data_IF_865811548534
#
_entry.id   IF_865811548534
#
_cell.length_a   1.000
_cell.length_b   1.000
_cell.length_c   1.000
_cell.angle_alpha   90.00
_cell.angle_beta   90.00
_cell.angle_gamma   90.00
#
_symmetry.space_group_name_H-M   'P 1'
#
loop_
_entity.id
_entity.type
_entity.pdbx_description
1 polymer ?
#
# COMPACT_ATOMS: atom_id res chain seq x y z
N UNK A 1 -10.92 3.66 11.03
CA UNK A 1 -10.18 3.31 12.57
C UNK A 1 -8.94 3.46 12.25
N UNK A 2 -8.15 4.11 13.23
CA UNK A 2 -6.70 3.58 13.51
C UNK A 2 -6.74 2.73 14.81
N UNK A 3 -6.12 2.12 14.98
CA UNK A 3 -6.16 0.56 15.61
C UNK A 3 -5.57 1.40 17.47
N UNK A 4 -6.64 1.01 18.17
CA UNK A 4 -6.24 1.41 19.74
C UNK A 4 -5.68 0.15 20.54
N UNK A 5 -5.32 -0.42 20.12
CA UNK A 5 -5.54 -2.21 20.77
C UNK A 5 -3.73 -2.10 21.86
N UNK A 6 -3.50 -0.98 21.14
CA UNK A 6 -1.96 -0.93 21.57
C UNK A 6 -0.88 -2.23 21.21
N UNK A 7 -0.98 -3.00 20.46
CA UNK A 7 -0.58 -3.57 19.66
C UNK A 7 0.16 -3.04 18.38
N UNK A 8 1.15 -3.76 18.14
CA UNK A 8 2.00 -2.59 16.42
C UNK A 8 1.11 -3.72 15.56
N UNK A 9 1.50 -2.93 14.59
CA UNK A 9 0.41 -3.13 13.56
C UNK A 9 1.46 -4.54 12.83
N UNK A 10 0.63 -5.68 11.94
CA UNK A 10 1.54 -7.07 11.13
C UNK A 10 1.54 -6.83 9.75
N UNK A 11 0.69 -5.56 9.59
CA UNK A 11 0.92 -5.61 7.86
C UNK A 11 1.20 -3.66 7.41
N UNK A 12 2.15 -3.61 6.67
CA UNK A 12 2.41 -1.91 6.59
C UNK A 12 2.46 -1.70 5.10
N UNK A 13 1.75 -1.00 4.70
CA UNK A 13 1.53 -0.59 3.15
C UNK A 13 2.59 0.77 3.35
N UNK A 14 3.15 1.39 2.51
CA UNK A 14 3.19 2.80 1.86
C UNK A 14 3.61 2.85 0.32
N UNK A 15 3.08 3.65 -0.50
CA UNK A 15 2.98 4.34 -1.55
C UNK A 15 3.47 5.69 -1.78
N UNK A 16 4.03 5.96 -2.68
CA UNK A 16 4.79 7.56 -2.93
C UNK A 16 5.38 7.17 -4.41
N UNK A 17 4.94 8.54 -5.19
CA UNK A 17 5.82 9.02 -6.33
C UNK A 17 6.90 9.81 -6.49
N UNK A 18 7.42 10.62 -5.01
CA UNK A 18 8.76 11.32 -5.61
C UNK A 18 9.36 11.13 -4.26
N UNK A 19 10.53 12.26 -4.49
CA UNK A 19 12.09 12.20 -3.62
C UNK A 19 11.48 12.38 -2.29
N UNK A 20 10.46 12.51 -1.75
CA UNK A 20 10.38 13.00 -0.19
C UNK A 20 9.71 11.28 0.06
N UNK A 21 9.32 10.73 -0.55
CA UNK A 21 8.96 9.33 0.02
C UNK A 21 9.81 8.44 -0.04
N UNK A 22 10.89 8.27 -0.57
CA UNK A 22 12.13 7.84 -0.50
C UNK A 22 12.75 7.61 0.95
N UNK A 23 12.82 9.15 1.66
CA UNK A 23 13.53 8.80 2.80
C UNK A 23 11.92 8.31 4.22
N UNK A 24 10.93 8.36 3.22
CA UNK A 24 9.89 7.22 4.11
C UNK A 24 9.99 5.87 3.78
N UNK A 25 10.15 5.08 2.86
CA UNK A 25 10.90 3.45 2.72
C UNK A 25 11.89 3.32 3.31
N UNK A 26 13.10 4.37 3.27
CA UNK A 26 14.06 4.14 3.83
C UNK A 26 13.71 3.74 5.32
N UNK A 27 13.37 4.69 6.13
CA UNK A 27 12.97 4.49 7.81
C UNK A 27 11.52 3.02 7.99
N UNK A 28 10.69 2.99 7.12
CA UNK A 28 10.11 1.61 7.75
C UNK A 28 10.91 0.39 7.41
N UNK A 29 11.89 0.25 6.33
CA UNK A 29 12.40 -0.60 6.18
C UNK A 29 13.65 -1.16 7.11
N UNK A 30 13.92 0.17 7.79
CA UNK A 30 14.68 0.32 8.98
C UNK A 30 14.07 -0.08 10.24
N UNK A 31 12.94 0.14 10.61
CA UNK A 31 12.35 0.13 11.96
C UNK A 31 11.98 -1.24 12.09
N UNK A 32 12.17 -2.16 11.26
CA UNK A 32 11.76 -3.68 11.88
C UNK A 32 13.02 -4.04 11.88
N UNK A 33 14.40 -3.53 11.33
CA UNK A 33 15.35 -4.45 11.96
C UNK A 33 15.15 -4.51 13.47
N UNK A 34 14.81 -3.38 14.19
CA UNK A 34 15.19 -3.27 15.57
C UNK A 34 15.24 -4.35 16.49
N UNK A 35 15.67 -4.58 17.48
CA UNK A 35 15.72 -6.12 17.92
C UNK A 35 14.68 -5.60 19.11
N UNK A 36 13.72 -4.90 19.44
CA UNK A 36 12.13 -4.51 20.29
C UNK A 36 11.11 -5.05 19.59
N UNK A 37 11.14 -5.14 18.30
CA UNK A 37 9.99 -6.02 17.91
C UNK A 37 9.86 -7.52 17.74
N UNK A 38 9.31 -7.90 18.49
CA UNK A 38 9.00 -9.47 18.98
C UNK A 38 8.27 -10.19 17.40
N UNK A 39 7.69 -9.46 16.67
CA UNK A 39 7.02 -10.03 15.28
C UNK A 39 7.22 -9.07 13.80
N UNK A 40 7.88 -9.14 13.45
CA UNK A 40 8.17 -8.09 12.13
C UNK A 40 7.16 -8.16 11.37
N UNK A 41 6.41 -6.79 10.95
CA UNK A 41 5.64 -6.42 10.06
C UNK A 41 5.61 -6.99 8.94
N UNK A 42 4.87 -7.17 7.75
CA UNK A 42 4.78 -7.30 6.48
C UNK A 42 4.70 -6.26 5.62
N UNK A 43 5.95 -5.78 5.38
CA UNK A 43 6.33 -4.54 4.36
C UNK A 43 6.04 -4.63 3.04
N UNK A 44 5.18 -3.67 2.59
CA UNK A 44 4.78 -3.42 1.06
C UNK A 44 5.32 -1.93 1.12
N UNK A 45 6.69 -1.33 0.62
CA UNK A 45 6.81 -0.53 0.14
C UNK A 45 6.70 -0.26 -1.49
N UNK A 46 6.08 0.32 -1.96
CA UNK A 46 5.57 0.88 -3.23
C UNK A 46 6.16 2.57 -4.17
N UNK A 47 6.76 2.07 -5.00
CA UNK A 47 7.05 3.67 -5.52
C UNK A 47 6.08 3.44 -7.06
N UNK A 48 5.36 4.62 -7.19
CA UNK A 48 4.88 4.65 -8.36
C UNK A 48 5.68 5.23 -9.55
N UNK A 49 5.46 4.66 -10.71
CA UNK A 49 6.51 4.56 -12.16
C UNK A 49 7.69 4.10 -11.69
N UNK A 50 8.02 3.33 -12.88
CA UNK A 50 9.31 2.78 -12.99
C UNK A 50 10.22 3.84 -12.68
N UNK A 51 11.02 3.51 -11.67
CA UNK A 51 12.25 4.75 -11.28
C UNK A 51 13.15 4.14 -10.52
N UNK A 52 14.45 4.78 -10.45
CA UNK A 52 15.31 3.95 -8.83
C UNK A 52 14.31 4.70 -8.09
N UNK A 53 15.06 3.87 -6.69
CA UNK A 53 13.49 3.53 -5.85
C UNK A 53 14.66 3.20 -4.63
N UNK A 54 14.04 3.45 -3.54
CA UNK A 54 14.71 2.73 -2.16
C UNK A 54 13.48 1.47 -1.87
N UNK A 55 12.33 1.87 -2.43
CA UNK A 55 11.32 0.86 -2.41
C UNK A 55 11.46 -0.54 -3.19
N UNK A 56 11.13 -1.99 -2.65
CA UNK A 56 11.31 -2.83 -2.75
C UNK A 56 10.25 -3.11 -4.34
N UNK A 57 8.86 -2.47 -4.01
CA UNK A 57 7.72 -2.61 -5.01
C UNK A 57 7.91 -1.77 -6.10
N UNK A 58 7.26 -1.12 -7.07
CA UNK A 58 6.33 -0.25 -8.10
C UNK A 58 5.13 -0.77 -8.83
N UNK A 59 4.55 0.38 -8.84
CA UNK A 59 2.90 0.36 -9.39
C UNK A 59 3.47 1.11 -10.69
N UNK A 60 2.94 0.98 -11.63
CA UNK A 60 3.21 1.49 -13.27
C UNK A 60 2.56 3.13 -12.82
N UNK A 61 1.14 2.95 -12.58
CA UNK A 61 0.64 4.63 -12.24
C UNK A 61 -0.44 4.76 -11.47
N UNK A 62 -1.03 5.98 -11.51
CA UNK A 62 -1.98 6.39 -9.81
C UNK A 62 -3.14 5.46 -10.48
N UNK A 63 -3.49 4.66 -11.72
CA UNK A 63 -4.23 3.97 -11.95
C UNK A 63 -4.49 2.54 -11.06
N UNK A 64 -3.12 2.27 -10.69
CA UNK A 64 -2.73 0.66 -10.31
C UNK A 64 -3.15 0.78 -8.96
N UNK A 65 -2.70 2.25 -8.11
CA UNK A 65 -2.80 2.45 -7.36
C UNK A 65 -4.17 2.07 -6.55
N UNK A 66 -5.04 2.73 -7.35
CA UNK A 66 -6.15 2.54 -6.69
C UNK A 66 -6.99 1.44 -6.92
N UNK A 67 -6.34 0.36 -8.08
CA UNK A 67 -6.97 -0.79 -8.46
C UNK A 67 -6.36 -1.77 -7.36
N UNK A 68 -5.15 -1.46 -6.45
CA UNK A 68 -4.39 -2.33 -5.40
C UNK A 68 -5.43 -1.61 -4.14
N UNK A 69 -5.49 -0.16 -3.44
CA UNK A 69 -6.29 -0.45 -2.97
C UNK A 69 -7.71 -0.86 -2.65
N UNK A 70 -8.73 -0.70 -3.88
CA UNK A 70 -9.98 -1.54 -3.85
C UNK A 70 -10.06 -2.80 -4.44
N UNK A 71 -8.83 -3.64 -4.13
CA UNK A 71 -8.33 -5.14 -3.96
C UNK A 71 -8.20 -5.12 -2.96
N UNK A 72 -7.57 -4.20 -2.08
CA UNK A 72 -7.67 -4.35 -0.37
C UNK A 72 -9.22 -4.41 0.30
N UNK A 73 -9.72 -3.30 -0.39
CA UNK A 73 -11.02 -3.11 0.08
C UNK A 73 -12.05 -3.93 0.19
N UNK A 74 -12.21 -5.03 -1.02
CA UNK A 74 -12.85 -6.16 -1.25
C UNK A 74 -12.13 -7.04 -0.32
N UNK A 75 -10.91 -7.35 -0.18
CA UNK A 75 -10.46 -8.84 0.48
C UNK A 75 -10.70 -8.12 2.08
N UNK A 76 -10.53 -7.25 2.39
CA UNK A 76 -11.19 -7.23 4.06
C UNK A 76 -12.76 -7.11 4.42
N UNK A 77 -13.27 -6.87 3.54
CA UNK A 77 -14.67 -7.02 3.32
C UNK A 77 -14.96 -8.19 2.83
N UNK A 78 -15.59 -9.59 3.25
CA UNK A 78 -15.98 -10.65 2.26
C UNK A 78 -17.66 -10.03 2.51
N UNK A 79 -17.99 -9.32 1.71
CA UNK A 79 -19.41 -8.88 1.28
C UNK A 79 -20.07 -10.61 0.76
N UNK A 80 -21.11 -11.14 0.55
CA UNK A 80 -21.54 -12.35 0.43
C UNK A 80 -21.39 -12.06 -1.18
N UNK A 81 -20.95 -13.23 -1.76
CA UNK A 81 -20.59 -12.87 -3.28
C UNK A 81 -22.05 -12.40 -3.84
N UNK A 82 -21.98 -11.06 -4.38
CA UNK A 82 -22.73 -10.52 -5.36
C UNK A 82 -22.07 -9.92 -5.93
N UNK A 83 -21.62 -10.46 -8.04
CA UNK A 83 -20.86 -10.19 -8.88
C UNK A 83 -21.05 -9.10 -9.20
N UNK A 84 -20.47 -7.76 -8.38
CA UNK A 84 -20.46 -6.30 -9.20
C UNK A 84 -19.78 -6.26 -10.46
N UNK A 85 -19.86 -5.78 -11.51
CA UNK A 85 -18.97 -5.69 -12.81
C UNK A 85 -19.12 -4.02 -11.86
N UNK A 86 -17.78 -4.02 -11.80
CA UNK A 86 -17.32 -2.37 -11.68
C UNK A 86 -16.70 -1.85 -12.85
N UNK A 87 -17.98 -1.17 -13.76
CA UNK A 87 -17.72 0.23 -14.37
C UNK A 87 -16.97 1.09 -13.72
N UNK A 88 -16.03 1.30 -13.74
CA UNK A 88 -15.06 2.50 -13.57
C UNK A 88 -14.94 3.36 -14.74
N UNK A 89 -16.01 4.29 -15.19
CA UNK A 89 -16.43 5.64 -16.47
C UNK A 89 -15.24 6.46 -16.34
N UNK A 90 -14.03 6.08 -16.95
CA UNK A 90 -13.28 7.37 -17.45
C UNK A 90 -13.97 8.62 -17.85
N UNK A 91 -14.24 9.54 -17.51
CA UNK A 91 -14.80 10.24 -18.34
C UNK A 91 -13.73 10.77 -19.30
N UNK A 92 -13.99 10.80 -20.79
CA UNK A 92 -13.05 10.98 -21.63
C UNK A 92 -13.06 13.20 -21.43
N UNK A 93 -11.78 13.55 -20.88
CA UNK A 93 -12.00 15.07 -21.51
C UNK A 93 -11.63 14.83 -23.04
N UNK A 94 -12.37 15.86 -23.59
CA UNK A 94 -12.86 16.28 -24.67
C UNK A 94 -11.76 17.22 -24.35
#
# INVERSE_FOLDING_TARGET
MMVDSGNPPDFVMCIGDDRSDEDMFESILSTVSSPSVTAAPDIFACTVGQKPSKAKYYLDDTADVLRLLGGLANASCPKPRHTAQFQLAFGSVI
#
